data_IF_952242230334
#
_entry.id   IF_952242230334
#
_cell.length_a   1.000
_cell.length_b   1.000
_cell.length_c   1.000
_cell.angle_alpha   90.00
_cell.angle_beta   90.00
_cell.angle_gamma   90.00
#
_symmetry.space_group_name_H-M   'P 1'
#
loop_
_entity.id
_entity.type
_entity.pdbx_description
1 polymer ?
#
# COMPACT_ATOMS: atom_id res chain seq x y z
N UNK A 1 20.87 -39.27 23.82
CA UNK A 1 21.23 -39.60 22.38
C UNK A 1 22.50 -38.38 21.94
N UNK A 2 23.63 -38.46 21.91
CA UNK A 2 24.52 -37.74 21.45
C UNK A 2 24.27 -37.58 19.51
N UNK A 3 23.83 -36.73 19.16
CA UNK A 3 23.52 -36.87 17.90
C UNK A 3 24.85 -36.58 17.07
N UNK A 4 25.36 -37.08 16.29
CA UNK A 4 26.12 -36.93 15.47
C UNK A 4 26.34 -36.89 14.64
N UNK A 5 26.42 -35.31 14.13
CA UNK A 5 26.21 -34.28 12.65
C UNK A 5 27.11 -35.47 11.65
N UNK A 6 28.24 -35.99 11.88
CA UNK A 6 29.15 -36.33 10.84
C UNK A 6 29.24 -37.63 10.11
N UNK A 7 28.24 -38.19 11.25
CA UNK A 7 27.39 -39.40 10.92
C UNK A 7 26.30 -39.56 9.52
N UNK A 8 25.40 -38.39 9.87
CA UNK A 8 24.19 -37.85 9.22
C UNK A 8 24.55 -36.85 8.01
N UNK A 9 25.62 -36.23 8.03
CA UNK A 9 26.09 -35.72 6.84
C UNK A 9 26.87 -36.75 5.92
N UNK A 10 27.52 -37.81 6.28
CA UNK A 10 27.61 -39.42 5.24
C UNK A 10 26.93 -39.97 5.17
N UNK A 11 25.67 -40.06 5.84
CA UNK A 11 24.56 -40.74 5.61
C UNK A 11 23.98 -40.26 4.45
N UNK A 12 23.47 -39.07 4.22
CA UNK A 12 22.93 -38.12 3.61
C UNK A 12 23.96 -37.67 2.24
N UNK A 13 25.11 -37.54 2.10
CA UNK A 13 26.02 -37.87 0.45
C UNK A 13 25.78 -39.29 0.34
N UNK A 14 25.39 -40.09 0.87
CA UNK A 14 25.44 -41.49 0.13
C UNK A 14 24.71 -41.29 -1.14
N UNK A 15 24.88 -42.18 -1.85
CA UNK A 15 24.39 -42.32 -3.32
C UNK A 15 23.79 -40.72 -4.17
N UNK A 16 24.90 -39.84 -3.95
CA UNK A 16 24.65 -38.13 -4.29
C UNK A 16 25.50 -38.20 -5.55
N UNK A 17 25.45 -36.89 -6.20
CA UNK A 17 25.91 -36.43 -7.64
C UNK A 17 27.05 -35.65 -6.78
N UNK A 18 27.77 -35.28 -7.09
CA UNK A 18 29.33 -35.15 -6.78
C UNK A 18 28.96 -33.34 -5.88
N UNK A 19 28.23 -32.59 -7.11
CA UNK A 19 27.60 -31.50 -6.66
C UNK A 19 26.94 -31.20 -5.72
N UNK A 20 25.92 -32.11 -5.18
CA UNK A 20 25.24 -32.39 -3.95
C UNK A 20 25.97 -32.59 -2.99
N UNK A 21 27.10 -33.43 -3.12
CA UNK A 21 28.28 -33.59 -1.56
C UNK A 21 28.59 -32.48 -1.67
N UNK A 22 29.16 -31.77 -2.56
CA UNK A 22 30.18 -29.96 -2.58
C UNK A 22 28.76 -29.61 -1.64
N UNK A 23 27.73 -29.28 -1.69
CA UNK A 23 26.85 -28.02 -1.57
C UNK A 23 26.67 -28.65 0.11
N UNK A 24 26.65 -30.21 -0.13
CA UNK A 24 26.15 -30.64 1.74
C UNK A 24 27.66 -30.55 2.48
N UNK A 25 28.56 -30.09 2.24
CA UNK A 25 29.70 -29.76 2.65
C UNK A 25 29.95 -28.31 3.22
N UNK A 26 29.38 -27.92 2.17
CA UNK A 26 29.13 -26.08 2.46
C UNK A 26 28.34 -26.04 3.46
N UNK A 27 26.84 -26.50 3.40
CA UNK A 27 25.95 -26.11 4.03
C UNK A 27 26.66 -26.31 5.43
N UNK A 28 27.52 -27.84 5.54
CA UNK A 28 27.80 -27.93 6.94
C UNK A 28 28.68 -27.12 7.84
N UNK A 29 29.27 -26.95 6.98
CA UNK A 29 30.37 -25.84 7.35
C UNK A 29 29.89 -24.28 7.83
N UNK A 30 28.94 -23.80 7.12
CA UNK A 30 27.91 -22.70 7.33
C UNK A 30 26.89 -23.04 8.76
N UNK A 31 26.28 -24.10 8.67
CA UNK A 31 25.69 -24.42 9.84
C UNK A 31 26.40 -24.76 11.38
N UNK A 32 28.00 -25.09 11.06
CA UNK A 32 28.85 -25.14 12.24
C UNK A 32 28.74 -24.21 12.91
N UNK A 33 29.62 -22.87 12.12
CA UNK A 33 29.91 -21.40 12.31
C UNK A 33 28.75 -21.01 12.54
N UNK A 34 27.40 -21.10 12.01
CA UNK A 34 25.78 -20.80 12.68
C UNK A 34 26.23 -20.99 14.30
N UNK A 35 25.88 -22.09 14.54
CA UNK A 35 25.51 -22.93 15.94
C UNK A 35 26.59 -22.44 17.01
N UNK A 36 28.17 -22.52 16.40
CA UNK A 36 29.25 -22.01 17.13
C UNK A 36 29.11 -20.16 17.90
N UNK A 37 28.63 -19.60 16.89
CA UNK A 37 27.97 -18.27 16.99
C UNK A 37 26.98 -17.78 17.65
N UNK A 38 25.92 -18.88 18.57
CA UNK A 38 25.17 -19.10 19.61
C UNK A 38 24.00 -18.64 19.06
N UNK A 39 23.79 -18.59 17.71
CA UNK A 39 22.72 -18.26 16.89
C UNK A 39 21.66 -19.56 16.96
N UNK A 40 20.33 -19.52 16.71
CA UNK A 40 18.78 -20.35 17.40
C UNK A 40 18.15 -20.31 16.49
N UNK A 41 18.40 -19.55 15.31
CA UNK A 41 17.10 -19.59 14.05
C UNK A 41 17.83 -20.28 12.89
N UNK A 42 17.16 -21.90 13.35
CA UNK A 42 17.72 -22.62 12.10
C UNK A 42 16.04 -22.95 11.16
N UNK A 43 15.64 -21.57 10.98
CA UNK A 43 14.66 -21.80 10.01
C UNK A 43 15.08 -21.88 7.92
N UNK A 44 14.49 -21.98 7.76
CA UNK A 44 14.83 -22.74 5.98
C UNK A 44 15.15 -21.30 5.35
N UNK A 45 14.77 -20.23 5.87
CA UNK A 45 14.62 -18.70 5.35
C UNK A 45 15.53 -18.13 5.88
N UNK A 46 15.98 -18.21 6.84
CA UNK A 46 17.11 -17.88 7.86
C UNK A 46 18.09 -18.41 6.94
N UNK A 47 18.57 -20.02 7.30
CA UNK A 47 19.41 -20.50 6.61
C UNK A 47 19.79 -20.48 5.64
N UNK A 48 18.73 -20.30 4.14
CA UNK A 48 18.53 -20.42 2.89
C UNK A 48 19.14 -18.86 2.57
N UNK A 49 18.99 -17.47 3.38
CA UNK A 49 19.54 -16.56 3.62
C UNK A 49 21.17 -16.25 3.92
N UNK A 50 21.64 -16.86 4.70
CA UNK A 50 22.72 -17.20 5.39
C UNK A 50 23.93 -18.27 4.19
N UNK A 51 23.36 -19.32 3.94
CA UNK A 51 23.72 -19.31 2.95
C UNK A 51 23.93 -19.59 1.40
N UNK A 52 22.87 -18.35 0.88
CA UNK A 52 22.97 -18.02 -0.66
C UNK A 52 24.50 -16.55 -0.17
N UNK A 53 24.59 -16.03 0.59
CA UNK A 53 25.76 -15.51 1.02
C UNK A 53 27.38 -15.91 1.13
N UNK A 54 27.30 -16.91 1.35
CA UNK A 54 28.50 -17.59 1.88
C UNK A 54 28.57 -19.16 0.68
N UNK A 55 28.06 -18.67 -0.81
CA UNK A 55 27.98 -19.33 -1.64
C UNK A 55 27.58 -21.02 -1.43
N UNK A 56 26.76 -21.07 -0.96
CA UNK A 56 26.13 -22.27 -0.37
C UNK A 56 24.37 -22.26 -1.32
N UNK A 57 24.07 -23.64 -1.18
CA UNK A 57 22.31 -23.45 -1.60
C UNK A 57 21.61 -22.45 -0.70
N UNK A 58 21.32 -21.75 -1.94
CA UNK A 58 20.06 -20.75 -1.39
C UNK A 58 18.88 -20.83 -1.27
N UNK A 59 17.96 -19.81 -1.00
CA UNK A 59 16.06 -20.45 -0.24
C UNK A 59 15.67 -21.46 -1.27
N UNK A 60 15.61 -21.16 -2.47
CA UNK A 60 15.07 -21.70 -3.22
C UNK A 60 15.07 -23.53 -3.42
N UNK A 61 16.47 -23.68 -3.54
CA UNK A 61 17.31 -24.68 -3.54
C UNK A 61 16.74 -25.77 -2.24
N UNK A 62 16.85 -25.16 -0.79
CA UNK A 62 16.47 -25.27 0.43
C UNK A 62 15.02 -25.75 0.37
N UNK A 63 13.98 -24.88 -0.05
CA UNK A 63 12.62 -24.85 -0.03
C UNK A 63 12.05 -26.23 -1.05
N UNK A 64 12.86 -26.30 -2.19
CA UNK A 64 12.45 -27.12 -3.40
C UNK A 64 12.02 -28.60 -2.65
N UNK A 65 10.93 -29.50 -3.11
CA UNK A 65 10.46 -30.56 -2.59
C UNK A 65 11.64 -31.67 -2.59
N UNK A 66 12.11 -31.73 -3.79
CA UNK A 66 12.98 -32.91 -4.40
C UNK A 66 14.17 -32.87 -3.34
N UNK A 67 14.77 -32.01 -2.99
CA UNK A 67 15.99 -31.53 -1.84
C UNK A 67 15.69 -31.69 -1.19
N UNK A 68 15.16 -33.09 -0.05
CA UNK A 68 14.73 -33.16 1.31
C UNK A 68 16.57 -33.37 2.26
N UNK A 69 17.10 -33.90 1.33
CA UNK A 69 18.50 -33.77 2.05
C UNK A 69 19.36 -32.18 2.67
N UNK A 70 19.14 -31.20 2.21
CA UNK A 70 19.53 -30.13 3.20
C UNK A 70 18.90 -30.08 4.27
N UNK A 71 17.00 -30.09 4.20
CA UNK A 71 16.34 -29.80 5.33
C UNK A 71 16.79 -30.77 6.07
N UNK A 72 17.05 -32.46 5.73
CA UNK A 72 17.31 -33.21 7.19
C UNK A 72 18.54 -32.31 7.71
N UNK A 73 19.59 -32.27 7.11
CA UNK A 73 20.99 -31.86 7.74
C UNK A 73 20.68 -30.34 8.43
N UNK A 74 19.80 -29.49 8.27
CA UNK A 74 19.11 -28.42 8.91
C UNK A 74 18.55 -29.13 9.92
N UNK A 75 17.41 -29.73 10.15
CA UNK A 75 16.61 -30.25 10.98
C UNK A 75 18.03 -31.04 11.94
N UNK A 76 18.42 -31.38 11.48
CA UNK A 76 19.85 -32.49 12.76
C UNK A 76 20.82 -31.24 13.37
N UNK A 77 20.85 -29.97 12.35
CA UNK A 77 21.68 -28.92 13.71
C UNK A 77 20.64 -28.49 14.77
N UNK A 78 19.33 -27.94 13.85
CA UNK A 78 18.38 -27.68 14.93
C UNK A 78 18.42 -28.70 15.90
N UNK A 79 18.40 -29.87 15.85
CA UNK A 79 18.16 -30.65 16.79
C UNK A 79 19.71 -31.02 17.98
N UNK A 80 20.57 -31.16 17.14
CA UNK A 80 21.45 -30.45 17.96
C UNK A 80 22.07 -29.29 19.23
N UNK A 81 21.47 -28.27 18.48
CA UNK A 81 21.44 -26.87 19.30
C UNK A 81 20.20 -27.02 19.94
N UNK A 82 19.36 -28.34 20.43
CA UNK A 82 17.95 -27.96 20.97
C UNK A 82 16.99 -27.23 20.84
N UNK A 83 17.23 -26.85 19.15
CA UNK A 83 15.77 -25.81 18.88
C UNK A 83 15.35 -26.38 17.52
N UNK A 84 14.60 -25.99 17.49
CA UNK A 84 13.43 -26.35 15.89
C UNK A 84 14.12 -25.54 14.81
N UNK A 85 13.34 -25.96 13.12
CA UNK A 85 13.29 -25.31 12.31
C UNK A 85 12.06 -24.27 12.15
N UNK A 86 11.39 -24.29 13.19
CA UNK A 86 10.53 -22.98 13.26
C UNK A 86 11.23 -21.95 13.39
N UNK A 87 10.81 -21.07 12.92
CA UNK A 87 11.29 -19.53 12.93
C UNK A 87 10.93 -18.99 14.94
N UNK A 88 12.15 -18.53 15.40
CA UNK A 88 11.91 -18.75 16.85
C UNK A 88 10.96 -17.71 16.97
N UNK A 89 10.01 -17.86 18.16
CA UNK A 89 9.09 -16.60 18.21
C UNK A 89 9.42 -15.53 18.98
N UNK A 90 9.23 -14.08 18.28
CA UNK A 90 9.95 -12.83 18.53
C UNK A 90 9.65 -12.59 20.39
N UNK A 91 10.95 -12.32 20.75
CA UNK A 91 10.35 -12.22 22.26
C UNK A 91 9.29 -11.42 23.14
N UNK A 92 8.65 -10.55 21.75
CA UNK A 92 7.67 -9.52 21.90
C UNK A 92 6.33 -10.42 21.80
N UNK A 93 6.29 -11.34 20.99
CA UNK A 93 5.18 -12.17 20.11
C UNK A 93 4.26 -11.62 20.85
N UNK A 94 2.99 -11.66 20.98
CA UNK A 94 1.53 -11.51 21.54
C UNK A 94 1.38 -12.58 22.36
N UNK A 95 1.61 -13.86 21.81
CA UNK A 95 1.78 -15.08 22.87
C UNK A 95 2.77 -15.51 23.85
N UNK A 96 2.79 -14.77 24.43
CA UNK A 96 4.73 -14.93 25.47
C UNK A 96 4.13 -14.30 26.43
N UNK A 97 3.57 -13.57 26.60
CA UNK A 97 3.07 -12.43 27.95
C UNK A 97 1.19 -12.92 28.00
N UNK A 98 1.21 -13.22 29.30
CA UNK A 98 0.01 -13.35 29.82
C UNK A 98 -0.32 -11.59 29.54
N UNK A 99 -1.72 -11.56 29.47
CA UNK A 99 -2.22 -10.19 29.42
C UNK A 99 -2.70 -9.91 30.93
N UNK A 100 -1.99 -8.40 30.97
CA UNK A 100 -1.84 -8.35 32.54
C UNK A 100 -3.12 -8.03 33.22
N UNK A 101 -4.31 -8.21 32.91
CA UNK A 101 -5.55 -8.48 33.38
C UNK A 101 -5.58 -9.77 33.96
N UNK A 102 -5.09 -10.54 33.08
CA UNK A 102 -5.09 -12.00 33.10
C UNK A 102 -4.00 -12.68 34.46
N UNK A 103 -2.95 -11.77 34.78
CA UNK A 103 -1.88 -11.91 36.01
C UNK A 103 -2.66 -11.71 37.13
N UNK A 104 -3.79 -10.53 37.18
CA UNK A 104 -4.63 -11.03 38.46
C UNK A 104 -5.56 -11.81 38.63
N UNK A 105 -5.81 -12.62 38.09
CA UNK A 105 -6.56 -13.87 38.22
C UNK A 105 -5.65 -14.80 39.08
N UNK A 106 -4.30 -14.78 38.58
CA UNK A 106 -3.58 -15.82 39.65
C UNK A 106 -3.35 -15.66 41.16
N UNK A 107 -3.99 -14.18 41.66
CA UNK A 107 -3.77 -13.59 43.12
C UNK A 107 -5.20 -14.04 43.68
N UNK A 108 -6.04 -14.34 42.95
CA UNK A 108 -7.76 -15.28 43.30
C UNK A 108 -7.01 -16.39 43.89
N UNK A 109 -7.39 -16.98 44.85
CA UNK A 109 -7.02 -18.21 45.68
C UNK A 109 -7.99 -19.49 44.96
N UNK A 110 -9.01 -19.03 45.06
CA UNK A 110 -10.67 -19.58 44.10
C UNK A 110 -10.66 -20.02 43.22
N UNK A 111 -10.32 -21.37 43.32
CA UNK A 111 -10.33 -21.24 41.26
C UNK A 111 -12.30 -20.95 40.76
N UNK A 112 -13.29 -21.19 41.50
CA UNK A 112 -14.42 -20.81 40.85
C UNK A 112 -14.63 -18.92 40.73
N UNK A 113 -14.42 -18.26 41.75
CA UNK A 113 -14.01 -16.99 41.38
C UNK A 113 -13.29 -16.51 40.55
N UNK A 114 -12.10 -17.55 40.27
CA UNK A 114 -11.20 -17.03 39.01
C UNK A 114 -11.80 -17.38 37.78
N UNK A 115 -12.77 -17.82 37.89
CA UNK A 115 -13.14 -18.54 36.68
C UNK A 115 -13.92 -17.27 36.08
N UNK A 116 -15.10 -17.30 36.96
CA UNK A 116 -16.09 -15.55 36.93
C UNK A 116 -15.23 -14.83 36.52
N UNK A 117 -14.32 -14.35 37.14
CA UNK A 117 -13.39 -12.98 36.93
C UNK A 117 -12.38 -12.98 35.53
N UNK A 118 -12.03 -14.12 34.89
CA UNK A 118 -11.69 -14.50 34.01
C UNK A 118 -12.84 -14.46 32.50
N UNK A 119 -14.40 -14.83 33.08
CA UNK A 119 -15.13 -14.99 32.51
C UNK A 119 -15.08 -13.35 32.16
N UNK A 120 -15.39 -11.99 32.93
CA UNK A 120 -15.92 -10.87 33.04
C UNK A 120 -14.71 -10.36 31.97
N UNK A 121 -13.42 -10.33 32.11
CA UNK A 121 -12.07 -9.70 31.42
C UNK A 121 -12.13 -10.27 30.19
N UNK A 122 -12.69 -11.38 29.65
CA UNK A 122 -13.19 -12.08 28.27
C UNK A 122 -14.25 -10.82 27.52
N UNK A 123 -15.85 -10.71 28.51
CA UNK A 123 -16.63 -9.94 27.92
C UNK A 123 -15.85 -8.22 27.88
N UNK A 124 -15.52 -8.10 28.82
CA UNK A 124 -15.04 -6.37 28.48
C UNK A 124 -13.71 -6.13 27.59
N UNK A 125 -13.13 -7.14 27.24
CA UNK A 125 -12.14 -7.00 26.00
C UNK A 125 -12.72 -7.46 24.70
N UNK A 126 -13.98 -8.33 24.74
CA UNK A 126 -14.51 -7.81 22.89
C UNK A 126 -15.64 -6.79 23.16
N UNK A 127 -16.01 -6.37 24.07
CA UNK A 127 -16.84 -5.09 24.08
C UNK A 127 -15.76 -3.78 23.70
N UNK A 128 -14.56 -3.88 24.22
CA UNK A 128 -13.45 -2.86 24.02
C UNK A 128 -13.26 -3.34 22.77
N UNK A 129 -12.52 -4.40 22.01
CA UNK A 129 -13.01 -4.16 20.88
C UNK A 129 -14.13 -4.14 19.51
N UNK A 130 -15.33 -4.53 19.81
CA UNK A 130 -16.60 -3.87 19.27
C UNK A 130 -16.23 -2.08 19.30
N UNK A 131 -16.53 -1.56 20.62
CA UNK A 131 -16.56 -0.14 20.52
C UNK A 131 -15.17 0.45 19.95
N UNK A 132 -14.33 0.11 19.90
CA UNK A 132 -12.83 0.25 18.74
C UNK A 132 -13.44 -0.11 17.31
N UNK A 133 -14.09 -1.05 16.52
CA UNK A 133 -14.39 -0.91 15.15
C UNK A 133 -15.60 0.05 15.04
N UNK A 134 -16.02 0.06 16.23
CA UNK A 134 -17.46 1.13 15.83
C UNK A 134 -16.50 2.51 16.13
N UNK A 135 -15.74 2.76 16.37
CA UNK A 135 -15.22 3.98 16.44
C UNK A 135 -13.98 4.30 14.82
N UNK A 136 -13.63 3.40 14.45
CA UNK A 136 -12.87 3.27 13.32
C UNK A 136 -13.50 3.49 12.39
N UNK A 137 -15.40 3.12 12.18
CA UNK A 137 -16.08 3.32 11.17
C UNK A 137 -17.10 4.50 11.64
N UNK A 138 -16.94 5.06 12.64
CA UNK A 138 -17.70 6.31 12.89
C UNK A 138 -17.16 7.29 12.30
N UNK A 139 -16.06 7.39 12.17
CA UNK A 139 -15.10 8.80 11.06
C UNK A 139 -14.75 8.76 10.05
N UNK A 140 -15.86 8.14 9.31
CA UNK A 140 -15.29 8.28 7.71
C UNK A 140 -15.72 9.75 6.74
N UNK A 141 -14.41 10.22 6.44
CA UNK A 141 -13.93 11.55 6.45
C UNK A 141 -14.20 11.23 4.55
N UNK A 142 -15.46 11.35 3.96
CA UNK A 142 -15.94 11.48 2.53
C UNK A 142 -15.14 12.74 2.05
N UNK A 143 -13.98 12.63 1.40
CA UNK A 143 -13.59 13.80 1.02
C UNK A 143 -14.66 14.08 -0.68
N UNK A 144 -15.44 15.29 -0.28
CA UNK A 144 -16.89 15.70 -0.60
C UNK A 144 -15.97 16.88 -2.29
N UNK A 145 -14.94 16.75 -2.35
CA UNK A 145 -13.89 18.04 -3.08
C UNK A 145 -14.17 17.14 -4.68
N UNK A 146 -14.74 18.30 -5.78
CA UNK A 146 -14.94 17.59 -7.00
C UNK A 146 -13.87 16.98 -6.96
N UNK A 147 -13.72 16.28 -7.57
CA UNK A 147 -12.33 15.30 -8.24
C UNK A 147 -12.30 15.70 -9.65
N UNK A 148 -11.19 16.82 -9.76
CA UNK A 148 -11.02 17.26 -10.61
C UNK A 148 -9.97 15.88 -11.78
N UNK A 149 -11.58 15.59 -12.96
CA UNK A 149 -10.74 14.73 -13.87
C UNK A 149 -9.75 15.16 -14.26
N UNK A 150 -8.68 14.61 -13.71
CA UNK A 150 -7.64 14.65 -15.01
C UNK A 150 -8.00 13.88 -15.88
N UNK A 151 -8.20 14.51 -16.92
CA UNK A 151 -8.22 13.31 -18.12
C UNK A 151 -7.60 12.38 -18.53
N UNK A 152 -8.27 10.83 -18.88
CA UNK A 152 -7.94 9.97 -18.61
C UNK A 152 -8.50 9.41 -19.66
N UNK A 153 -8.36 10.04 -20.92
CA UNK A 153 -8.89 9.01 -22.15
C UNK A 153 -9.57 8.45 -22.54
N UNK A 154 -11.06 7.98 -23.02
CA UNK A 154 -11.11 6.97 -24.02
C UNK A 154 -12.41 6.89 -23.76
N UNK A 155 -13.70 6.84 -23.63
CA UNK A 155 -15.13 6.39 -24.25
C UNK A 155 -15.97 7.53 -24.29
N UNK A 156 -16.73 7.21 -25.55
CA UNK A 156 -17.69 8.64 -25.68
C UNK A 156 -19.07 8.02 -24.94
N UNK A 157 -18.37 8.38 -23.50
CA UNK A 157 -19.63 8.83 -22.76
C UNK A 157 -20.44 9.94 -23.17
N UNK A 158 -21.95 9.93 -23.20
CA UNK A 158 -22.87 11.10 -23.62
C UNK A 158 -22.66 11.97 -22.55
N UNK A 159 -21.66 12.98 -22.45
CA UNK A 159 -21.71 14.07 -21.23
C UNK A 159 -22.60 14.95 -21.67
N UNK A 160 -23.79 15.16 -20.30
CA UNK A 160 -24.78 15.43 -20.81
C UNK A 160 -24.12 17.32 -20.49
N UNK A 161 -23.93 17.96 -20.87
CA UNK A 161 -23.59 19.33 -20.14
C UNK A 161 -24.83 20.13 -19.84
N UNK A 162 -24.72 20.41 -18.48
CA UNK A 162 -26.20 21.21 -18.33
C UNK A 162 -25.65 22.85 -19.16
N UNK A 163 -26.56 22.96 -19.47
CA UNK A 163 -27.07 24.17 -20.27
C UNK A 163 -26.64 25.33 -19.51
N UNK A 164 -26.05 25.90 -20.38
CA UNK A 164 -25.59 27.23 -19.94
C UNK A 164 -26.35 28.27 -19.31
N UNK A 165 -28.00 27.94 -19.98
CA UNK A 165 -28.81 29.05 -19.73
C UNK A 165 -29.40 28.94 -17.55
N UNK A 166 -28.57 29.83 -17.51
CA UNK A 166 -28.81 29.91 -16.14
C UNK A 166 -27.94 29.98 -14.98
N UNK A 167 -26.15 30.35 -15.79
CA UNK A 167 -25.12 30.57 -15.06
C UNK A 167 -25.00 31.96 -15.04
N UNK A 168 -25.62 32.72 -16.22
CA UNK A 168 -25.53 34.22 -15.53
C UNK A 168 -26.62 35.52 -15.67
N UNK A 169 -26.45 36.17 -14.42
CA UNK A 169 -27.38 36.94 -13.74
C UNK A 169 -27.66 37.79 -15.11
N UNK A 170 -29.24 38.70 -15.01
CA UNK A 170 -29.30 39.57 -16.21
C UNK A 170 -28.22 40.85 -15.90
N UNK A 171 -27.90 40.87 -15.21
CA UNK A 171 -26.56 42.24 -14.99
C UNK A 171 -25.68 42.04 -15.63
N UNK A 172 -25.26 40.73 -15.26
CA UNK A 172 -23.93 40.32 -16.07
C UNK A 172 -24.36 39.96 -17.43
N UNK A 173 -25.30 39.38 -18.12
CA UNK A 173 -25.70 39.55 -19.41
C UNK A 173 -25.47 40.62 -19.81
N UNK A 174 -26.26 42.28 -19.02
CA UNK A 174 -26.03 43.11 -19.67
C UNK A 174 -24.88 43.82 -19.86
N UNK A 175 -23.83 43.52 -18.83
CA UNK A 175 -22.60 44.29 -19.06
C UNK A 175 -21.94 43.42 -19.76
N UNK A 176 -21.97 41.55 -20.58
CA UNK A 176 -20.95 41.17 -21.54
C UNK A 176 -21.80 41.62 -22.96
N UNK A 177 -23.04 42.27 -22.96
CA UNK A 177 -23.77 42.99 -24.01
C UNK A 177 -22.99 44.19 -24.56
N UNK A 178 -23.00 44.83 -23.24
CA UNK A 178 -22.98 46.18 -23.38
C UNK A 178 -20.97 46.24 -23.94
N UNK A 179 -20.27 45.29 -23.78
CA UNK A 179 -19.05 45.11 -23.99
C UNK A 179 -19.03 44.49 -25.28
N UNK A 180 -19.58 44.12 -25.84
CA UNK A 180 -19.76 44.07 -27.05
C UNK A 180 -20.73 44.68 -27.98
N UNK A 181 -20.98 45.93 -27.84
CA UNK A 181 -22.23 46.55 -28.46
C UNK A 181 -21.33 47.89 -29.62
N UNK A 182 -21.91 48.15 -30.36
CA UNK A 182 -21.62 49.52 -31.09
C UNK A 182 -21.20 50.64 -30.11
N UNK A 183 -22.19 51.20 -29.26
CA UNK A 183 -22.21 52.23 -28.30
C UNK A 183 -20.89 52.27 -27.63
N UNK A 184 -20.35 51.22 -26.77
CA UNK A 184 -19.27 50.69 -26.12
C UNK A 184 -17.98 50.92 -27.54
N UNK A 185 -17.82 50.48 -28.60
CA UNK A 185 -17.26 50.41 -29.09
C UNK A 185 -16.51 51.64 -29.72
N UNK A 186 -17.92 52.54 -30.30
CA UNK A 186 -17.39 53.80 -30.47
C UNK A 186 -17.25 54.81 -29.56
N UNK A 187 -17.55 54.44 -28.26
CA UNK A 187 -17.05 55.46 -27.09
C UNK A 187 -15.78 55.10 -26.34
N UNK A 188 -14.51 54.12 -26.90
CA UNK A 188 -13.27 53.96 -27.42
C UNK A 188 -12.46 53.93 -28.02
N UNK A 189 -13.24 54.40 -29.19
CA UNK A 189 -12.52 54.34 -30.67
C UNK A 189 -11.96 53.18 -31.02
N UNK A 190 -12.65 52.18 -30.71
CA UNK A 190 -12.42 50.34 -31.19
C UNK A 190 -13.12 50.50 -32.51
N UNK A 191 -12.43 49.27 -33.01
CA UNK A 191 -12.90 48.80 -34.72
C UNK A 191 -13.34 47.13 -34.26
N UNK A 192 -14.00 46.26 -34.24
CA UNK A 192 -14.30 44.76 -34.54
C UNK A 192 -14.25 44.17 -35.54
N UNK A 193 -13.51 43.63 -36.09
CA UNK A 193 -13.31 42.47 -37.29
C UNK A 193 -14.19 41.82 -38.00
N UNK A 194 -14.10 41.42 -38.74
CA UNK A 194 -15.13 40.01 -39.16
C UNK A 194 -14.46 38.23 -38.57
N UNK A 195 -13.44 38.43 -37.85
CA UNK A 195 -13.12 37.48 -37.09
C UNK A 195 -13.65 37.90 -35.31
N UNK A 196 -14.33 38.86 -35.12
CA UNK A 196 -14.25 38.71 -33.54
C UNK A 196 -13.30 39.27 -32.87
N UNK A 197 -12.41 39.87 -33.30
CA UNK A 197 -11.45 40.68 -32.52
C UNK A 197 -10.91 41.54 -32.63
N UNK A 198 -11.26 42.78 -31.70
CA UNK A 198 -11.45 44.54 -31.36
C UNK A 198 -9.69 44.58 -31.33
N UNK A 199 -10.31 46.20 -32.10
CA UNK A 199 -8.71 47.14 -32.13
C UNK A 199 -8.45 48.26 -31.71
N UNK A 200 -7.99 49.23 -31.61
CA UNK A 200 -8.19 50.58 -31.43
C UNK A 200 -7.94 50.87 -32.99
N UNK A 201 -8.62 52.14 -33.25
CA UNK A 201 -9.00 52.46 -34.37
C UNK A 201 -7.42 53.16 -34.44
N UNK A 202 -6.86 54.40 -33.37
CA UNK A 202 -5.66 55.39 -33.61
C UNK A 202 -4.34 54.61 -34.30
N UNK A 203 -4.54 53.23 -33.05
CA UNK A 203 -2.89 53.03 -33.21
C UNK A 203 -2.99 51.25 -33.97
N UNK A 204 -4.37 50.69 -34.59
CA UNK A 204 -4.09 49.39 -35.18
C UNK A 204 -3.71 48.78 -33.88
N UNK A 205 -4.00 48.68 -32.44
CA UNK A 205 -3.49 47.84 -31.94
C UNK A 205 -4.50 46.74 -31.12
N UNK A 206 -3.87 45.54 -30.94
CA UNK A 206 -4.81 44.56 -30.78
C UNK A 206 -5.47 44.88 -29.54
N UNK A 207 -6.09 44.87 -28.76
CA UNK A 207 -7.17 45.29 -27.47
C UNK A 207 -7.87 43.99 -27.21
N UNK A 208 -8.44 43.17 -28.71
CA UNK A 208 -9.02 42.09 -27.67
C UNK A 208 -8.91 40.94 -29.01
N UNK A 209 -8.24 39.56 -28.80
CA UNK A 209 -7.75 38.37 -29.85
C UNK A 209 -8.91 38.14 -30.58
N UNK A 210 -8.84 37.64 -31.47
CA UNK A 210 -10.03 36.97 -32.93
C UNK A 210 -10.57 36.33 -31.94
N UNK A 211 -12.08 36.29 -32.24
CA UNK A 211 -12.95 35.27 -31.25
C UNK A 211 -13.54 35.54 -30.28
N UNK A 212 -13.02 36.67 -29.57
CA UNK A 212 -13.63 37.81 -28.30
C UNK A 212 -15.36 37.95 -28.59
N UNK A 213 -15.24 38.49 -29.77
CA UNK A 213 -16.61 39.23 -30.61
C UNK A 213 -17.78 38.32 -30.34
N UNK A 214 -17.43 37.15 -31.12
CA UNK A 214 -17.84 35.82 -31.63
C UNK A 214 -18.44 35.45 -30.80
N UNK A 215 -17.17 34.66 -29.29
CA UNK A 215 -17.80 34.06 -28.43
C UNK A 215 -18.60 34.82 -27.22
N UNK A 216 -18.26 36.34 -27.05
CA UNK A 216 -19.29 36.66 -26.44
C UNK A 216 -20.37 36.61 -26.53
N UNK A 217 -20.80 36.14 -28.19
CA UNK A 217 -22.28 36.67 -28.75
C UNK A 217 -22.99 35.35 -28.85
N UNK A 218 -21.84 34.20 -28.96
CA UNK A 218 -22.52 32.79 -28.63
C UNK A 218 -23.06 32.54 -27.34
N UNK A 219 -22.34 33.05 -26.18
CA UNK A 219 -22.78 33.01 -25.08
C UNK A 219 -23.60 33.72 -24.79
N UNK A 220 -24.01 34.72 -25.24
CA UNK A 220 -25.44 35.16 -25.24
C UNK A 220 -26.82 35.04 -25.44
N UNK A 221 -26.35 33.97 -26.54
CA UNK A 221 -27.21 33.47 -27.04
C UNK A 221 -28.03 34.09 -28.52
N UNK A 222 -27.02 35.21 -28.45
CA UNK A 222 -27.55 36.09 -29.85
C UNK A 222 -26.53 35.35 -31.28
N UNK A 223 -27.09 33.79 -31.52
CA UNK A 223 -26.55 33.66 -32.82
C UNK A 223 -27.64 34.15 -33.92
N UNK A 224 -27.43 35.02 -34.63
CA UNK A 224 -27.73 35.53 -35.86
C UNK A 224 -27.80 34.05 -36.51
N UNK A 225 -29.02 33.93 -37.01
CA UNK A 225 -29.21 33.20 -38.06
C UNK A 225 -28.25 33.34 -39.37
#
# INVERSE_FOLDING_TARGET
>A
MKLDIDVILEDLKDGKVPRTKQNLDTLNTILKAYAESGQKDFSITQIGRISAAESGPGYEALRATRNTHYRRLIEAWAQKCKTNTKKPLVAHARSKSVPVDNKLLERIPDPAVRALFGQIIAERNRYRKEVNLLKQHANITIDKRPVRQFDASTEPSIEVLPSLSGVLIESEKKALAYAISDECMDKNDWQTTQTGQVKDMEYNTEIFPRGFVTGLRKLLGEVDD
#
